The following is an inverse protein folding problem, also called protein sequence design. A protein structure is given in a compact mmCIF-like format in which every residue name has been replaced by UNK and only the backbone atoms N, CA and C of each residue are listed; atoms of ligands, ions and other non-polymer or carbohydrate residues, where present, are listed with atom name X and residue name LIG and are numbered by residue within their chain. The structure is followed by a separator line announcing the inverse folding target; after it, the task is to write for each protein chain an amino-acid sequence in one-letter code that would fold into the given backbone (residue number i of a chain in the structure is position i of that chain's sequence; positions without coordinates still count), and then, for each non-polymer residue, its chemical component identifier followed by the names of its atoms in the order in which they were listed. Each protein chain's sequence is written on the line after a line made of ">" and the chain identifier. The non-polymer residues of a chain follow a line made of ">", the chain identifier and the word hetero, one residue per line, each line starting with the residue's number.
data_IF_112648302197
#
_entry.id   IF_112648302197
#
_cell.length_a   1.000
_cell.length_b   1.000
_cell.length_c   1.000
_cell.angle_alpha   90.00
_cell.angle_beta   90.00
_cell.angle_gamma   90.00
#
_symmetry.space_group_name_H-M   'P 1'
#
loop_
_entity.id
_entity.type
_entity.pdbx_description
1 polymer ?
#
# COMPACT_ATOMS: atom_id res chain seq x y z
N UNK A 1 77.89 -30.01 44.34
CA UNK A 1 77.16 -29.81 45.93
C UNK A 1 76.73 -27.91 45.57
N UNK A 2 75.10 -27.83 45.20
CA UNK A 2 73.98 -28.39 46.02
C UNK A 2 72.95 -28.13 45.08
N UNK A 3 71.54 -29.13 45.41
CA UNK A 3 70.58 -29.10 44.31
C UNK A 3 69.30 -27.85 45.24
N UNK A 4 68.00 -27.85 44.81
CA UNK A 4 66.80 -27.57 44.87
C UNK A 4 66.51 -26.28 44.75
N UNK A 5 64.79 -25.54 43.99
CA UNK A 5 64.14 -26.28 44.58
C UNK A 5 63.56 -25.74 43.44
N UNK A 6 62.01 -26.34 42.92
CA UNK A 6 60.86 -26.18 42.42
C UNK A 6 60.21 -24.90 42.78
N UNK A 7 59.52 -24.03 41.32
CA UNK A 7 58.43 -23.82 41.74
C UNK A 7 57.75 -24.00 40.15
N UNK A 8 56.57 -25.02 40.51
CA UNK A 8 55.86 -25.13 38.98
C UNK A 8 54.81 -23.98 38.87
N UNK A 9 54.47 -22.81 38.36
CA UNK A 9 53.13 -22.23 38.28
C UNK A 9 52.15 -22.54 37.26
N UNK A 10 51.10 -23.34 37.50
CA UNK A 10 50.05 -23.78 36.28
C UNK A 10 48.82 -22.49 36.18
N UNK A 11 49.54 -21.71 35.04
CA UNK A 11 48.69 -20.97 34.57
C UNK A 11 47.30 -21.81 34.29
N UNK A 12 46.01 -21.74 34.64
CA UNK A 12 44.75 -22.06 33.97
C UNK A 12 44.13 -21.02 33.36
N UNK A 13 44.05 -21.14 31.94
CA UNK A 13 43.47 -19.87 31.06
C UNK A 13 41.73 -20.46 31.23
N UNK A 14 41.24 -19.40 31.74
CA UNK A 14 39.36 -19.80 31.37
C UNK A 14 39.17 -19.08 30.12
N UNK A 15 38.46 -19.59 29.12
CA UNK A 15 37.81 -19.29 27.94
C UNK A 15 36.53 -18.29 28.49
N UNK A 16 36.81 -17.18 28.32
CA UNK A 16 36.00 -16.01 28.60
C UNK A 16 35.22 -15.99 27.13
N UNK A 17 33.66 -17.04 27.45
CA UNK A 17 33.32 -16.73 26.27
C UNK A 17 32.15 -15.78 26.39
N UNK A 18 32.51 -14.90 25.43
CA UNK A 18 31.94 -13.55 25.11
C UNK A 18 30.74 -13.73 24.98
N UNK A 19 29.32 -13.51 25.41
CA UNK A 19 27.91 -13.55 25.08
C UNK A 19 28.08 -11.92 24.40
N UNK A 20 28.36 -12.10 22.87
CA UNK A 20 27.88 -10.45 21.50
C UNK A 20 26.58 -10.78 21.68
N UNK A 21 25.95 -10.01 22.88
CA UNK A 21 24.42 -9.91 22.78
C UNK A 21 24.33 -8.80 21.65
N UNK A 22 23.74 -9.26 20.62
CA UNK A 22 23.29 -8.08 19.55
C UNK A 22 22.10 -7.76 20.12
N UNK A 23 22.51 -6.21 20.10
CA UNK A 23 20.80 -5.96 20.33
C UNK A 23 20.85 -5.13 19.28
N UNK A 24 19.40 -5.89 18.96
CA UNK A 24 18.45 -5.61 17.90
C UNK A 24 17.48 -4.05 18.19
N UNK A 25 17.99 -3.23 17.78
CA UNK A 25 18.07 -1.56 17.97
C UNK A 25 15.66 -2.43 17.19
N UNK A 26 15.31 -2.16 18.23
CA UNK A 26 13.91 -2.01 17.11
C UNK A 26 13.60 -1.20 16.25
N UNK A 27 13.16 -1.29 15.36
CA UNK A 27 12.75 0.00 14.44
C UNK A 27 11.39 0.55 14.88
N UNK A 28 11.54 1.85 14.36
CA UNK A 28 10.25 2.65 14.55
C UNK A 28 9.06 2.38 13.60
N UNK A 29 8.03 2.49 14.35
CA UNK A 29 6.98 1.89 13.40
C UNK A 29 7.00 2.74 12.06
N UNK A 30 6.70 2.57 10.98
CA UNK A 30 6.30 3.54 10.12
C UNK A 30 5.45 4.42 10.01
N UNK A 31 5.07 4.94 8.69
CA UNK A 31 4.18 6.23 8.60
C UNK A 31 2.84 5.61 8.51
N UNK A 32 1.95 6.31 8.89
CA UNK A 32 0.39 6.02 8.54
C UNK A 32 0.37 6.49 7.30
N UNK A 33 -0.88 6.03 6.72
CA UNK A 33 -0.96 5.98 5.37
C UNK A 33 -2.30 6.63 5.39
N UNK A 34 -2.39 7.58 4.42
CA UNK A 34 -3.89 8.05 4.18
C UNK A 34 -4.36 7.00 2.60
N UNK A 35 -5.33 6.94 2.68
CA UNK A 35 -6.05 5.62 1.57
C UNK A 35 -6.94 6.78 0.60
N UNK A 36 -7.04 7.06 -0.53
CA UNK A 36 -7.44 7.95 -2.19
C UNK A 36 -8.76 6.92 -1.45
N UNK A 37 -9.42 7.88 -2.03
CA UNK A 37 -11.38 6.83 -2.33
C UNK A 37 -11.17 6.82 -4.16
N UNK A 38 -12.31 5.68 -3.64
CA UNK A 38 -12.26 5.00 -5.21
C UNK A 38 -13.61 5.33 -5.95
N UNK A 39 -13.66 5.83 -7.15
CA UNK A 39 -14.76 6.21 -7.82
C UNK A 39 -16.22 5.21 -7.73
N UNK A 40 -16.28 4.15 -7.12
CA UNK A 40 -17.20 3.34 -7.13
C UNK A 40 -16.54 1.42 -6.62
N UNK A 41 -16.94 0.78 -6.93
CA UNK A 41 -16.44 -0.88 -6.70
C UNK A 41 -15.27 -1.18 -7.42
N UNK A 42 -14.10 -1.89 -6.85
CA UNK A 42 -13.16 -2.49 -7.39
C UNK A 42 -13.01 -4.35 -7.30
N UNK A 43 -13.70 -4.44 -8.09
CA UNK A 43 -13.64 -6.33 -8.40
C UNK A 43 -12.39 -6.69 -8.11
N UNK A 44 -11.72 -7.58 -7.28
CA UNK A 44 -10.56 -7.55 -6.89
C UNK A 44 -10.65 -9.18 -7.76
N UNK A 45 -9.24 -9.51 -8.34
CA UNK A 45 -8.50 -10.54 -8.83
C UNK A 45 -8.24 -11.38 -8.18
N UNK A 46 -8.59 -12.66 -8.46
CA UNK A 46 -9.19 -13.87 -7.46
C UNK A 46 -7.87 -14.78 -8.41
N UNK A 47 -6.87 -15.46 -7.44
CA UNK A 47 -6.00 -16.75 -7.44
C UNK A 47 -6.41 -17.33 -6.52
N UNK A 48 -5.09 -18.52 -6.55
CA UNK A 48 -5.05 -19.44 -5.39
C UNK A 48 -4.89 -18.68 -4.09
N UNK A 49 -4.06 -17.71 -4.01
CA UNK A 49 -4.13 -17.02 -2.50
C UNK A 49 -5.35 -16.52 -1.86
N UNK A 50 -6.35 -15.93 -2.48
CA UNK A 50 -7.50 -15.35 -2.68
C UNK A 50 -7.63 -14.16 -3.27
N UNK A 51 -8.56 -13.19 -3.43
CA UNK A 51 -8.92 -12.18 -4.61
C UNK A 51 -7.86 -10.27 -3.54
N UNK A 52 -7.66 -9.84 -4.74
CA UNK A 52 -6.98 -8.63 -4.13
C UNK A 52 -6.99 -7.72 -5.34
N UNK A 53 -6.39 -6.34 -4.99
CA UNK A 53 -6.14 -5.43 -5.45
C UNK A 53 -5.30 -4.60 -5.20
N UNK A 54 -4.20 -3.58 -5.93
CA UNK A 54 -3.40 -2.40 -5.36
C UNK A 54 -4.27 -1.18 -5.13
N UNK A 55 -4.32 -0.41 -4.27
CA UNK A 55 -5.24 0.57 -4.07
C UNK A 55 -4.27 1.80 -4.15
N UNK A 56 -4.67 3.31 -4.21
CA UNK A 56 -3.66 4.34 -4.19
C UNK A 56 -3.48 4.64 -2.73
N UNK A 57 -2.09 4.73 -2.47
CA UNK A 57 -2.03 5.41 -0.98
C UNK A 57 -1.12 6.27 -0.43
N UNK A 58 -0.79 7.22 0.22
CA UNK A 58 0.02 8.15 0.70
C UNK A 58 0.52 8.39 1.92
N UNK A 59 1.75 9.10 2.03
CA UNK A 59 1.95 9.06 3.60
C UNK A 59 1.04 10.08 4.40
N UNK A 60 0.93 9.95 5.69
CA UNK A 60 0.73 11.49 6.55
C UNK A 60 2.14 11.95 7.44
N UNK A 61 2.73 11.28 6.99
CA UNK A 61 3.84 12.08 8.59
C UNK A 61 5.22 11.66 8.14
N UNK A 62 5.53 13.11 7.76
CA UNK A 62 7.05 13.52 7.30
C UNK A 62 8.32 12.97 7.47
N UNK A 63 7.57 12.84 8.79
CA UNK A 63 8.59 12.37 9.93
C UNK A 63 9.44 11.17 10.11
N UNK A 64 8.96 10.13 10.10
CA UNK A 64 8.84 8.67 9.94
C UNK A 64 9.13 8.15 8.65
N UNK A 65 9.96 7.05 9.07
CA UNK A 65 10.39 6.05 7.48
C UNK A 65 8.98 5.73 6.72
N UNK A 66 8.82 6.07 5.51
CA UNK A 66 8.23 5.45 4.51
C UNK A 66 8.33 3.88 4.89
N UNK A 67 6.66 3.18 4.43
CA UNK A 67 6.74 2.01 4.90
C UNK A 67 7.88 0.97 3.54
N UNK A 68 8.58 0.26 3.72
CA UNK A 68 8.50 -0.78 3.09
C UNK A 68 8.02 -1.83 2.35
N UNK A 69 8.20 -2.78 1.49
CA UNK A 69 7.08 -3.66 0.61
C UNK A 69 6.76 -4.67 1.70
N UNK A 70 5.28 -5.28 2.17
CA UNK A 70 5.40 -6.31 2.74
C UNK A 70 5.36 -5.71 4.31
N UNK A 71 5.11 -4.67 4.89
CA UNK A 71 4.39 -3.82 5.93
C UNK A 71 2.90 -3.82 6.39
N UNK A 72 2.52 -4.71 7.18
CA UNK A 72 1.50 -5.16 7.29
C UNK A 72 0.50 -3.61 8.11
N UNK A 73 -0.49 -3.38 8.22
CA UNK A 73 -1.61 -2.44 8.15
C UNK A 73 -2.65 -2.70 8.76
N UNK A 74 -3.95 -1.91 8.90
CA UNK A 74 -4.72 -2.04 9.80
C UNK A 74 -5.75 -0.79 9.82
N UNK A 75 -6.89 -0.89 9.82
CA UNK A 75 -7.38 0.44 9.43
C UNK A 75 -7.77 1.06 10.78
N UNK A 76 -7.29 2.35 10.54
CA UNK A 76 -7.39 3.37 12.07
C UNK A 76 -8.42 4.02 11.92
N UNK A 77 -9.23 4.60 11.02
CA UNK A 77 -10.24 5.34 10.66
C UNK A 77 -10.84 5.49 9.41
N UNK A 78 -12.48 6.01 9.27
CA UNK A 78 -12.96 5.91 7.97
C UNK A 78 -13.24 4.45 7.62
N UNK A 79 -13.83 4.64 6.60
CA UNK A 79 -14.75 3.78 5.87
C UNK A 79 -14.29 2.91 4.72
N UNK A 80 -14.30 1.69 4.89
CA UNK A 80 -13.77 0.49 4.00
C UNK A 80 -15.08 -0.27 3.64
N UNK A 81 -15.89 -0.03 2.82
CA UNK A 81 -16.97 -1.35 2.52
C UNK A 81 -16.37 -2.89 1.09
N UNK A 82 -16.59 -3.61 2.10
CA UNK A 82 -16.03 -5.00 1.16
C UNK A 82 -17.58 -5.99 1.29
N UNK A 83 -18.11 -6.22 -0.16
CA UNK A 83 -18.74 -6.65 -0.39
C UNK A 83 -18.49 -8.11 -1.45
N UNK A 84 -19.00 -9.41 -0.91
CA UNK A 84 -19.00 -10.59 -1.94
C UNK A 84 -20.18 -11.10 -2.74
N UNK A 85 -19.91 -11.59 -3.64
CA UNK A 85 -21.09 -12.73 -4.53
C UNK A 85 -20.79 -13.82 -4.30
N UNK A 86 -22.20 -14.12 -3.25
CA UNK A 86 -21.94 -16.18 -4.11
C UNK A 86 -21.87 -16.84 -5.05
N UNK A 87 -22.16 -17.91 -5.67
CA UNK A 87 -22.28 -18.70 -6.55
C UNK A 87 -23.74 -18.72 -7.16
N UNK A 88 -24.65 -18.32 -5.90
CA UNK A 88 -26.02 -18.36 -6.12
C UNK A 88 -26.55 -16.80 -6.34
N UNK A 89 -25.40 -16.02 -6.48
CA UNK A 89 -25.86 -14.27 -6.51
C UNK A 89 -26.10 -13.57 -5.90
N UNK A 90 -26.06 -14.10 -4.48
CA UNK A 90 -26.51 -13.23 -3.36
C UNK A 90 -25.26 -12.40 -2.95
N UNK A 91 -25.55 -11.42 -2.42
CA UNK A 91 -24.71 -10.13 -2.21
C UNK A 91 -24.32 -10.79 -0.27
N UNK A 92 -23.21 -10.23 -0.14
CA UNK A 92 -22.49 -11.05 1.57
C UNK A 92 -21.87 -9.45 1.93
N UNK A 93 -21.85 -8.73 2.73
CA UNK A 93 -20.57 -7.65 3.11
C UNK A 93 -20.38 -8.41 4.29
N UNK A 94 -19.24 -8.00 4.12
CA UNK A 94 -17.67 -8.27 4.79
C UNK A 94 -17.28 -7.40 5.80
N UNK A 95 -16.99 -7.65 7.12
CA UNK A 95 -16.28 -6.71 8.20
C UNK A 95 -14.94 -6.26 7.67
N UNK A 96 -14.27 -5.56 7.20
CA UNK A 96 -13.41 -5.05 6.63
C UNK A 96 -12.26 -5.42 7.48
N UNK A 97 -12.06 -5.74 8.80
CA UNK A 97 -11.34 -5.71 10.11
C UNK A 97 -10.85 -7.29 10.11
N UNK A 98 -11.96 -8.05 9.77
CA UNK A 98 -11.75 -9.39 9.93
C UNK A 98 -11.74 -10.16 8.88
N UNK A 99 -12.25 -9.75 7.43
CA UNK A 99 -11.93 -10.00 5.96
C UNK A 99 -10.79 -9.51 4.91
N UNK A 100 -10.01 -8.66 5.51
CA UNK A 100 -8.95 -8.00 4.94
C UNK A 100 -7.79 -8.04 5.70
N UNK A 101 -6.77 -8.62 4.81
CA UNK A 101 -5.08 -8.11 4.99
C UNK A 101 -4.95 -7.44 4.06
N UNK A 102 -3.91 -6.35 4.71
CA UNK A 102 -3.69 -4.87 4.27
C UNK A 102 -1.77 -4.65 4.26
N UNK A 103 -1.54 -4.93 2.96
CA UNK A 103 0.22 -4.44 3.12
C UNK A 103 0.48 -3.87 1.90
N UNK A 104 1.32 -2.87 2.36
CA UNK A 104 2.63 -2.16 1.31
C UNK A 104 3.07 -2.81 0.10
N UNK A 105 2.99 -2.45 -0.84
CA UNK A 105 3.59 -3.07 -2.20
C UNK A 105 4.48 -2.39 -2.85
N UNK A 106 4.19 -0.93 -3.27
CA UNK A 106 5.35 -0.13 -3.78
C UNK A 106 5.32 1.22 -2.96
N UNK A 107 6.70 0.75 -1.65
CA UNK A 107 5.99 1.55 -0.24
C UNK A 107 5.00 2.12 0.38
N UNK A 108 4.95 3.61 0.21
CA UNK A 108 3.66 3.91 0.70
C UNK A 108 2.39 4.47 -0.64
N UNK A 109 2.62 3.59 -2.15
CA UNK A 109 2.48 4.81 -3.28
C UNK A 109 0.98 3.93 -3.25
N UNK A 110 1.09 2.42 -2.80
CA UNK A 110 0.31 1.66 -2.89
C UNK A 110 0.02 0.52 -2.04
N UNK A 111 -1.18 0.02 -1.53
CA UNK A 111 -1.49 -1.18 -0.56
C UNK A 111 -2.44 -2.30 -1.20
N UNK A 112 -1.82 -3.12 -1.23
CA UNK A 112 -2.39 -4.71 -1.38
C UNK A 112 -3.52 -4.65 -0.29
N UNK A 113 -4.90 -4.64 -0.92
CA UNK A 113 -5.84 -5.17 -0.14
C UNK A 113 -6.28 -6.94 -0.58
N UNK A 114 -6.41 -8.08 0.60
CA UNK A 114 -6.51 -9.18 -0.30
C UNK A 114 -7.52 -9.70 0.97
N UNK A 115 -8.60 -10.59 0.50
CA UNK A 115 -9.11 -11.35 0.83
C UNK A 115 -8.67 -12.41 1.15
N UNK A 116 -8.62 -13.35 1.87
CA UNK A 116 -7.79 -14.57 1.81
C UNK A 116 -9.18 -15.61 1.62
N UNK A 117 -7.98 -17.09 1.07
CA UNK A 117 -9.08 -17.96 0.34
C UNK A 117 -9.54 -18.41 1.10
N UNK A 118 -8.97 -18.58 2.28
CA UNK A 118 -10.14 -19.21 4.13
C UNK A 118 -11.68 -18.35 4.13
N UNK A 119 -11.43 -17.28 4.19
CA UNK A 119 -12.69 -15.90 4.16
C UNK A 119 -13.45 -16.40 2.68
N UNK A 120 -12.72 -16.56 1.50
CA UNK A 120 -13.54 -16.89 0.33
C UNK A 120 -14.51 -17.62 0.58
N UNK A 121 -13.86 -18.90 0.69
CA UNK A 121 -14.82 -20.45 0.97
C UNK A 121 -15.65 -20.08 2.49
N UNK A 122 -15.51 -19.87 3.19
CA UNK A 122 -15.94 -19.77 4.59
C UNK A 122 -17.69 -19.54 4.32
N UNK A 123 -17.70 -18.24 3.22
CA UNK A 123 -18.08 -17.11 2.60
C UNK A 123 -19.15 -17.85 1.55
N UNK A 124 -18.34 -18.55 0.49
CA UNK A 124 -19.25 -19.34 -0.74
C UNK A 124 -18.97 -18.34 -1.73
N UNK A 125 -17.72 -17.00 -1.60
CA UNK A 125 -17.82 -16.08 -2.67
C UNK A 125 -16.90 -17.01 -3.63
N UNK A 126 -17.64 -15.95 -5.22
CA UNK A 126 -16.58 -16.44 -6.51
C UNK A 126 -16.35 -14.65 -6.81
N UNK A 127 -17.14 -13.95 -5.93
CA UNK A 127 -16.10 -12.37 -6.75
C UNK A 127 -15.97 -11.99 -5.36
N UNK A 128 -15.60 -10.89 -5.52
CA UNK A 128 -15.64 -9.58 -4.29
C UNK A 128 -14.92 -8.03 -4.87
N UNK A 129 -15.96 -7.22 -4.71
CA UNK A 129 -15.11 -5.28 -4.43
C UNK A 129 -14.85 -4.98 -3.01
N UNK A 130 -14.21 -4.16 -3.25
CA UNK A 130 -13.60 -3.14 -2.38
C UNK A 130 -14.34 -1.78 -2.82
N UNK A 131 -14.66 -1.20 -1.90
CA UNK A 131 -15.45 0.15 -2.06
C UNK A 131 -14.22 1.42 -0.98
N UNK A 132 -13.73 2.04 -0.82
CA UNK A 132 -12.60 2.64 -0.40
C UNK A 132 -13.66 4.32 -0.50
N UNK A 133 -14.21 4.79 0.99
CA UNK A 133 -15.14 5.81 1.60
C UNK A 133 -13.56 7.14 1.20
N UNK A 134 -14.23 8.19 1.58
CA UNK A 134 -13.33 9.32 1.67
C UNK A 134 -12.61 9.54 3.44
N UNK A 135 -11.87 9.98 3.57
CA UNK A 135 -10.73 10.16 5.13
C UNK A 135 -10.10 8.96 5.57
N UNK A 136 -10.60 8.03 4.71
CA UNK A 136 -9.76 6.63 5.50
C UNK A 136 -8.09 6.71 5.33
N UNK A 137 -8.04 6.64 7.34
CA UNK A 137 -6.12 6.32 7.69
C UNK A 137 -5.85 5.12 8.37
N UNK A 138 -4.75 4.21 7.58
CA UNK A 138 -3.79 3.38 7.69
C UNK A 138 -2.98 3.22 8.77
N UNK A 139 -3.24 2.15 9.89
CA UNK A 139 -2.02 2.62 10.81
C UNK A 139 -1.27 1.08 10.44
N UNK A 140 -0.09 1.10 10.60
CA UNK A 140 1.08 -0.10 10.76
C UNK A 140 0.58 -0.88 11.22
N UNK A 141 0.54 -2.15 11.56
CA UNK A 141 0.14 -3.10 12.83
C UNK A 141 1.49 -3.08 14.00
N UNK A 142 0.78 -2.76 15.11
CA UNK A 142 2.01 -2.49 16.14
C UNK A 142 2.80 -4.18 15.80
N UNK A 143 4.42 -3.57 16.31
CA UNK A 143 5.01 -5.09 16.32
C UNK A 143 5.61 -4.53 17.58
N UNK A 144 5.84 -5.62 18.50
CA UNK A 144 6.19 -6.08 19.71
C UNK A 144 7.65 -5.47 19.97
N UNK A 145 8.01 -4.56 21.27
CA UNK A 145 9.30 -4.26 21.00
C UNK A 145 9.62 -2.86 20.38
N UNK A 146 8.61 -1.99 19.58
CA UNK A 146 8.97 -1.41 18.74
C UNK A 146 9.39 0.24 19.42
N UNK A 147 10.32 0.30 19.24
CA UNK A 147 11.10 1.94 19.45
C UNK A 147 10.41 3.36 19.85
N UNK A 148 9.29 2.95 18.80
CA UNK A 148 8.53 4.71 19.01
C UNK A 148 7.40 4.19 17.80
N UNK A 149 6.48 2.98 18.97
CA UNK A 149 5.18 2.87 18.52
C UNK A 149 3.90 4.38 18.18
N UNK A 150 3.01 4.11 17.30
CA UNK A 150 1.74 5.09 17.75
C UNK A 150 1.52 5.70 18.60
N UNK A 151 1.42 6.98 19.00
CA UNK A 151 0.20 7.07 20.68
C UNK A 151 -0.74 7.60 19.74
N UNK A 152 -1.94 7.65 21.02
CA UNK A 152 -2.93 7.96 21.28
C UNK A 152 -3.46 9.32 20.47
N UNK A 153 -2.56 10.31 20.51
CA UNK A 153 -2.78 11.79 20.23
C UNK A 153 -2.13 11.77 18.90
N UNK A 154 -0.68 10.85 18.42
CA UNK A 154 -0.71 10.84 17.08
C UNK A 154 -1.86 10.11 16.28
N UNK A 155 -2.31 9.58 16.54
CA UNK A 155 -3.05 8.50 15.75
C UNK A 155 -4.73 9.37 15.39
N UNK A 156 -5.20 10.30 16.62
CA UNK A 156 -6.11 11.30 16.74
C UNK A 156 -5.53 12.18 16.11
N UNK A 157 -4.71 12.90 16.13
CA UNK A 157 -4.07 14.06 15.15
C UNK A 157 -4.17 13.57 13.53
N UNK A 158 -3.72 12.06 13.26
CA UNK A 158 -3.91 11.62 11.61
C UNK A 158 -4.89 11.70 11.12
N UNK A 159 -6.11 10.48 11.74
CA UNK A 159 -7.63 10.56 11.74
C UNK A 159 -8.23 11.58 11.50
N UNK A 160 -7.58 12.87 11.80
CA UNK A 160 -8.79 14.11 12.25
C UNK A 160 -7.97 15.30 10.97
N UNK A 161 -6.70 16.38 11.69
CA UNK A 161 -6.58 17.33 11.16
C UNK A 161 -5.71 16.68 9.93
N UNK A 162 -4.57 15.85 10.07
CA UNK A 162 -3.71 15.44 8.62
C UNK A 162 -4.39 14.36 7.64
N UNK A 163 -5.58 13.73 7.88
CA UNK A 163 -6.21 13.55 6.59
C UNK A 163 -7.24 13.93 5.38
N UNK A 164 -7.54 15.25 6.44
CA UNK A 164 -8.74 16.43 5.78
C UNK A 164 -7.75 17.39 5.25
N UNK A 165 -6.85 17.95 5.67
CA UNK A 165 -5.53 18.24 4.57
C UNK A 165 -5.43 17.60 3.28
N UNK A 166 -4.86 16.26 3.91
CA UNK A 166 -4.73 15.47 2.76
C UNK A 166 -6.04 15.17 1.99
N UNK A 167 -6.95 15.34 1.79
CA UNK A 167 -8.18 15.02 1.20
C UNK A 167 -8.16 16.55 0.23
N UNK A 168 -7.97 17.65 1.30
CA UNK A 168 -7.94 18.93 0.02
C UNK A 168 -7.22 18.85 -0.84
N UNK A 169 -5.61 18.34 -0.47
CA UNK A 169 -4.48 18.46 -1.35
C UNK A 169 -3.97 17.03 -2.63
N UNK A 170 -4.45 16.24 -1.83
CA UNK A 170 -4.43 14.94 -2.28
C UNK A 170 -5.41 14.56 -3.51
N UNK A 171 -6.18 14.34 -2.35
CA UNK A 171 -8.16 13.92 -2.87
C UNK A 171 -8.48 14.61 -3.89
N UNK A 172 -8.90 16.03 -3.75
CA UNK A 172 -9.21 17.29 -4.30
C UNK A 172 -8.44 17.11 -5.20
N UNK A 173 -7.19 17.09 -5.62
CA UNK A 173 -6.18 16.82 -6.91
C UNK A 173 -6.96 16.81 -8.33
N UNK A 174 -7.38 17.34 -8.89
CA UNK A 174 -8.28 17.41 -10.06
C UNK A 174 -7.81 16.67 -11.42
N UNK A 175 -6.02 16.73 -11.42
CA UNK A 175 -5.12 16.34 -12.30
C UNK A 175 -4.63 15.40 -11.63
N UNK A 176 -3.46 14.89 -10.97
CA UNK A 176 -2.63 14.15 -11.05
C UNK A 176 -3.40 12.96 -9.73
N UNK A 177 -4.65 13.35 -9.17
CA UNK A 177 -5.14 12.23 -8.29
C UNK A 177 -6.41 11.68 -8.97
N UNK A 178 -6.36 12.06 -10.10
CA UNK A 178 -7.66 11.47 -11.42
C UNK A 178 -6.82 10.90 -12.49
N UNK A 179 -5.79 11.19 -12.72
CA UNK A 179 -5.03 10.15 -13.19
C UNK A 179 -4.79 9.35 -12.77
N UNK A 180 -4.00 8.67 -11.61
CA UNK A 180 -3.25 8.09 -10.28
C UNK A 180 -4.63 7.24 -10.24
N UNK A 181 -5.64 7.50 -10.02
CA UNK A 181 -7.06 6.54 -9.87
C UNK A 181 -7.15 5.52 -11.56
N UNK A 182 -7.33 6.54 -12.30
CA UNK A 182 -7.63 5.70 -13.67
C UNK A 182 -6.62 4.56 -14.01
N UNK A 183 -5.39 5.55 -13.80
CA UNK A 183 -4.16 4.44 -14.21
C UNK A 183 -4.25 2.96 -12.76
N UNK A 184 -4.78 3.36 -11.75
CA UNK A 184 -4.35 2.25 -10.90
C UNK A 184 -5.59 1.04 -10.64
N UNK A 185 -6.94 1.22 -12.02
CA UNK A 185 -7.73 0.67 -12.27
C UNK A 185 -7.23 -0.10 -13.05
N UNK A 186 -6.52 0.49 -14.13
CA UNK A 186 -5.91 -0.24 -15.30
C UNK A 186 -4.58 -1.39 -14.66
N UNK A 187 -4.09 -0.80 -14.03
CA UNK A 187 -2.97 -1.60 -13.27
C UNK A 187 -3.52 -2.69 -12.46
N UNK A 188 -4.65 -2.93 -12.00
CA UNK A 188 -5.27 -4.15 -10.97
C UNK A 188 -5.87 -5.32 -12.50
N UNK A 189 -6.54 -4.25 -13.66
CA UNK A 189 -6.71 -5.76 -14.81
C UNK A 189 -5.50 -6.17 -15.36
N UNK A 190 -4.34 -5.47 -15.54
CA UNK A 190 -3.05 -6.36 -15.88
C UNK A 190 -2.34 -7.73 -15.54
N UNK A 191 -1.98 -8.68 -15.99
CA UNK A 191 -1.65 -9.40 -15.42
C UNK A 191 -0.21 -9.14 -14.42
N UNK A 192 0.21 -9.49 -13.03
CA UNK A 192 1.23 -9.54 -12.20
C UNK A 192 2.70 -9.58 -13.04
N UNK A 193 2.37 -10.72 -14.17
CA UNK A 193 3.88 -10.71 -14.62
C UNK A 193 3.48 -11.53 -16.27
N UNK A 194 4.34 -10.81 -17.06
CA UNK A 194 4.26 -10.91 -18.52
C UNK A 194 3.41 -10.22 -19.29
N UNK A 195 2.80 -10.20 -20.28
CA UNK A 195 1.93 -9.51 -21.56
C UNK A 195 0.40 -9.31 -21.23
N UNK A 196 0.07 -8.78 -21.05
CA UNK A 196 -1.35 -8.42 -21.79
C UNK A 196 -1.59 -7.99 -23.03
N UNK A 197 -2.31 -8.33 -24.17
CA UNK A 197 -2.48 -8.37 -25.86
C UNK A 197 -3.17 -6.65 -25.73
N UNK A 198 -2.91 -6.46 -26.95
CA UNK A 198 -3.66 -4.90 -27.24
C UNK A 198 -5.34 -4.72 -27.20
N UNK A 199 -5.80 -5.83 -27.15
CA UNK A 199 -7.27 -5.53 -27.29
C UNK A 199 -7.32 -5.63 -25.44
N UNK A 200 -7.25 -6.57 -24.73
CA UNK A 200 -7.27 -6.50 -23.50
C UNK A 200 -7.13 -5.16 -22.73
N UNK A 201 -5.54 -4.69 -23.12
CA UNK A 201 -5.23 -3.55 -22.85
C UNK A 201 -6.55 -2.02 -23.09
N UNK A 202 -6.94 -2.52 -24.41
CA UNK A 202 -8.02 -1.11 -24.45
C UNK A 202 -8.99 -1.50 -23.95
N UNK A 203 -9.65 -2.71 -23.52
CA UNK A 203 -10.84 -2.95 -22.80
C UNK A 203 -10.69 -2.62 -21.61
N UNK A 204 -9.36 -2.91 -20.84
CA UNK A 204 -9.11 -2.38 -19.49
C UNK A 204 -9.30 -0.60 -19.37
N UNK A 205 -8.77 -0.07 -20.44
CA UNK A 205 -8.81 1.40 -20.30
C UNK A 205 -10.00 1.53 -20.49
N UNK A 206 -10.99 1.14 -21.48
CA UNK A 206 -12.59 1.68 -21.35
C UNK A 206 -12.75 1.47 -19.92
N UNK A 207 -12.75 0.68 -19.36
CA UNK A 207 -13.39 -0.15 -17.79
C UNK A 207 -13.06 0.65 -17.07
N UNK A 208 -11.59 1.00 -16.72
CA UNK A 208 -11.38 2.37 -16.05
C UNK A 208 -11.94 3.51 -17.01
N UNK A 209 -12.34 4.53 -17.48
CA UNK A 209 -13.37 5.13 -18.47
C UNK A 209 -14.17 5.25 -17.62
N UNK A 210 -15.11 4.11 -17.67
CA UNK A 210 -16.66 3.73 -17.10
C UNK A 210 -16.99 4.04 -15.68
N UNK A 211 -15.60 3.54 -15.12
CA UNK A 211 -15.66 3.78 -13.78
C UNK A 211 -15.61 5.08 -13.37
N UNK A 212 -14.63 5.79 -14.03
CA UNK A 212 -14.19 7.44 -13.27
C UNK A 212 -15.70 7.58 -13.49
N UNK A 213 -16.67 7.46 -14.94
CA UNK A 213 -17.94 8.24 -14.53
C UNK A 213 -18.02 9.68 -15.51
N UNK A 214 -18.51 10.10 -16.53
CA UNK A 214 -19.03 11.32 -16.91
C UNK A 214 -18.32 12.45 -16.02
N UNK A 215 -18.54 12.59 -15.02
CA UNK A 215 -17.92 13.83 -14.38
C UNK A 215 -16.64 13.86 -13.57
N UNK A 216 -15.75 12.61 -14.28
CA UNK A 216 -14.34 12.32 -13.62
C UNK A 216 -13.50 14.26 -14.46
N UNK A 217 -13.08 14.98 -13.95
CA UNK A 217 -12.06 16.16 -14.33
C UNK A 217 -11.26 16.01 -15.95
N UNK A 218 -11.52 16.40 -16.50
CA UNK A 218 -10.86 16.12 -17.91
C UNK A 218 -9.67 16.00 -18.29
N UNK A 219 -8.68 17.13 -17.38
CA UNK A 219 -7.43 17.01 -17.15
C UNK A 219 -6.69 16.24 -16.24
N UNK A 220 -7.08 15.38 -15.55
CA UNK A 220 -6.77 14.46 -15.14
C UNK A 220 -7.00 12.99 -16.06
N UNK A 221 -8.26 12.96 -16.74
CA UNK A 221 -8.15 11.72 -17.42
C UNK A 221 -7.40 11.76 -18.69
N UNK A 222 -7.09 13.60 -19.48
CA UNK A 222 -6.36 13.44 -20.76
C UNK A 222 -4.69 13.17 -20.33
N UNK A 223 -4.24 13.41 -19.01
CA UNK A 223 -2.91 12.98 -18.40
C UNK A 223 -2.73 11.44 -18.18
N UNK A 224 -3.68 10.93 -17.71
CA UNK A 224 -3.96 8.80 -18.02
C UNK A 224 -3.92 9.00 -19.04
N UNK A 225 -4.65 9.72 -20.06
CA UNK A 225 -4.37 8.60 -21.76
C UNK A 225 -3.15 8.78 -21.97
N UNK A 226 -2.82 10.50 -22.09
CA UNK A 226 -0.98 10.08 -22.11
C UNK A 226 -0.34 9.13 -21.95
N UNK A 227 0.02 9.14 -20.51
CA UNK A 227 0.38 7.64 -20.14
C UNK A 227 0.49 6.74 -20.70
N UNK A 228 -0.99 6.28 -20.44
CA UNK A 228 -1.64 4.70 -21.51
C UNK A 228 -0.98 4.55 -22.33
N UNK A 229 -0.97 5.53 -23.59
CA UNK A 229 -0.57 5.69 -24.60
C UNK A 229 0.70 5.56 -24.73
N UNK A 230 1.52 5.91 -23.97
CA UNK A 230 3.14 6.19 -24.05
C UNK A 230 3.56 4.36 -23.35
N UNK A 231 2.66 3.86 -22.60
CA UNK A 231 2.70 2.36 -22.09
C UNK A 231 2.53 1.61 -22.93
N UNK A 232 1.49 1.62 -23.99
CA UNK A 232 0.99 0.64 -24.58
C UNK A 232 1.84 0.65 -25.82
N UNK A 233 2.18 1.99 -26.16
CA UNK A 233 3.64 2.30 -27.36
C UNK A 233 4.95 1.31 -26.70
N UNK A 234 5.52 1.92 -25.44
CA UNK A 234 6.46 0.65 -24.62
C UNK A 234 6.94 -0.36 -24.93
N UNK A 235 5.99 -1.07 -23.84
CA UNK A 235 5.06 -2.05 -23.58
C UNK A 235 5.20 -3.04 -25.24
N UNK A 236 4.84 -2.53 -26.29
CA UNK A 236 4.89 -2.98 -27.65
C UNK A 236 6.23 -3.44 -28.06
N UNK A 237 7.70 -2.69 -27.34
CA UNK A 237 8.64 -2.60 -27.79
C UNK A 237 9.61 -3.45 -26.86
N UNK A 238 9.08 -4.29 -25.82
CA UNK A 238 10.08 -4.73 -25.15
C UNK A 238 9.88 -4.38 -23.98
N UNK A 239 10.71 -4.06 -22.99
CA UNK A 239 10.67 -3.84 -21.63
C UNK A 239 10.82 -2.42 -21.41
N UNK A 240 10.02 -1.98 -20.64
CA UNK A 240 9.34 -2.42 -18.79
C UNK A 240 7.81 -2.87 -19.54
N UNK A 241 7.30 -4.08 -19.40
CA UNK A 241 6.09 -4.37 -19.73
C UNK A 241 4.44 -3.08 -19.24
N UNK A 242 3.97 -3.47 -19.99
CA UNK A 242 2.96 -2.44 -19.49
C UNK A 242 2.21 -1.85 -18.05
N UNK A 243 2.34 -2.69 -17.09
CA UNK A 243 2.12 -2.99 -16.13
C UNK A 243 3.12 -2.21 -14.98
N UNK A 244 4.34 -2.22 -15.21
CA UNK A 244 5.30 -1.95 -14.72
C UNK A 244 5.86 -0.15 -15.08
N UNK A 245 5.51 0.08 -16.86
CA UNK A 245 5.73 1.21 -16.73
C UNK A 245 4.32 2.59 -16.17
N UNK A 246 2.97 1.40 -16.24
CA UNK A 246 1.67 2.53 -15.31
C UNK A 246 2.20 2.50 -13.95
N UNK A 247 2.86 1.82 -13.19
CA UNK A 247 3.10 1.63 -11.68
C UNK A 247 4.04 2.77 -11.79
N UNK A 248 4.92 2.82 -12.07
CA UNK A 248 5.84 3.76 -12.48
C UNK A 248 5.60 5.41 -12.51
N UNK A 249 4.72 5.11 -13.25
CA UNK A 249 3.77 6.57 -12.94
C UNK A 249 2.44 7.40 -12.59
N UNK A 250 2.43 5.87 -12.08
CA UNK A 250 1.22 6.31 -10.99
C UNK A 250 2.26 6.34 -9.88
N UNK A 251 3.33 5.91 -9.27
CA UNK A 251 3.96 5.79 -8.13
C UNK A 251 4.51 7.48 -8.38
N UNK A 252 4.98 8.41 -9.23
CA UNK A 252 5.53 9.66 -9.90
C UNK A 252 4.04 10.49 -9.15
N UNK A 253 3.12 10.15 -9.59
CA UNK A 253 2.13 10.92 -9.40
C UNK A 253 1.70 11.51 -7.79
N UNK A 254 2.16 10.37 -6.98
CA UNK A 254 1.61 10.18 -5.78
C UNK A 254 3.11 10.72 -5.18
N UNK A 255 3.98 10.56 -5.32
CA UNK A 255 5.33 11.60 -5.05
C UNK A 255 4.89 12.34 -4.92
N UNK A 256 4.50 13.09 -6.21
CA UNK A 256 4.36 14.88 -6.33
C UNK A 256 3.40 15.64 -5.32
N UNK A 257 1.98 14.78 -5.64
CA UNK A 257 0.70 14.73 -4.55
C UNK A 257 1.76 15.05 -3.19
N UNK A 258 2.24 13.68 -2.58
CA UNK A 258 2.11 13.91 -1.47
C UNK A 258 3.62 14.89 -0.41
N UNK A 259 4.47 15.72 -1.65
CA UNK A 259 5.30 16.21 -1.59
C UNK A 259 4.39 17.68 -1.35
N UNK A 260 3.01 17.90 -2.22
CA UNK A 260 2.47 18.88 -2.22
C UNK A 260 1.50 18.93 -0.51
N UNK A 261 1.29 17.94 -0.52
CA UNK A 261 0.43 17.49 0.94
C UNK A 261 1.49 17.93 2.26
N UNK A 262 3.04 17.68 2.09
CA UNK A 262 3.88 17.65 3.32
C UNK A 262 3.77 19.07 3.51
N UNK A 263 3.67 20.24 2.04
CA UNK A 263 4.24 21.89 2.28
C UNK A 263 3.22 22.00 2.60
N UNK A 264 1.85 21.40 2.73
CA UNK A 264 0.54 22.39 3.06
C UNK A 264 0.69 21.98 4.97
N UNK A 265 0.97 20.71 5.17
CA UNK A 265 0.65 20.12 6.46
C UNK A 265 1.85 20.92 7.74
N UNK A 266 2.44 21.32 6.96
CA UNK A 266 3.33 21.97 8.14
C UNK A 266 2.71 23.18 8.75
N UNK A 267 3.29 23.39 10.30
CA UNK A 267 2.48 24.44 11.00
C UNK A 267 3.37 26.03 10.21
N UNK A 268 1.89 26.86 10.04
CA UNK A 268 2.62 28.20 10.07
C UNK A 268 3.05 28.93 11.21
N UNK A 269 4.33 28.94 11.27
CA UNK A 269 5.10 29.60 12.25
C UNK A 269 5.46 31.15 12.15
#
# INVERSE_FOLDING_TARGET
>A
MTKLFRVLSLCLLAPVAGLAATSSVAAAAPQALGLVATYGDIELKCGAAGCSADFTTFCLQQDRASPDRGTPYQVGSGEIQVAGITAAGDRVLLDPRHSLALESRRKHMALRMVVPEATMREHGLVRVSINVKENVVLLPTPLAGENRPHTAGEVAMLSQSMRRIGSSHVDGNQDRIVAARVLGDVINGLPERGKADNPTRQNLWDAALRRAGPDAPRQGINRARGIFQLCKWTAGRGTPNMRDCLENHHDEFIKFLNSDYWKASKPIY
#
